data_IF_469546012461
#
_entry.id   IF_469546012461
#
_cell.length_a   1.000
_cell.length_b   1.000
_cell.length_c   1.000
_cell.angle_alpha   90.00
_cell.angle_beta   90.00
_cell.angle_gamma   90.00
#
_symmetry.space_group_name_H-M   'P 1'
#
loop_
_entity.id
_entity.type
_entity.pdbx_description
1 polymer ?
#
# COMPACT_ATOMS: atom_id res chain seq x y z
N UNK A 1 -25.44 -18.20 -29.62
CA UNK A 1 -26.10 -18.49 -28.02
C UNK A 1 -27.00 -17.13 -28.09
N UNK A 2 -28.03 -17.04 -28.42
CA UNK A 2 -29.47 -16.24 -28.42
C UNK A 2 -29.85 -15.86 -26.80
N UNK A 3 -29.49 -14.74 -25.91
CA UNK A 3 -30.38 -14.62 -24.90
C UNK A 3 -31.94 -13.96 -25.16
N UNK A 4 -32.90 -14.28 -25.00
CA UNK A 4 -34.11 -13.98 -24.79
C UNK A 4 -34.38 -13.32 -23.70
N UNK A 5 -34.87 -12.01 -24.15
CA UNK A 5 -34.94 -10.89 -22.80
C UNK A 5 -36.84 -10.96 -22.87
N UNK A 6 -37.48 -11.47 -21.63
CA UNK A 6 -38.78 -11.71 -21.81
C UNK A 6 -39.10 -10.10 -20.60
N UNK A 7 -39.93 -9.66 -21.41
CA UNK A 7 -40.39 -8.05 -20.61
C UNK A 7 -42.00 -8.73 -19.90
N UNK A 8 -41.90 -8.62 -18.84
CA UNK A 8 -43.42 -8.77 -18.06
C UNK A 8 -43.88 -6.95 -18.00
N UNK A 9 -44.74 -6.69 -18.78
CA UNK A 9 -46.02 -5.75 -18.52
C UNK A 9 -46.79 -6.17 -17.49
N UNK A 10 -46.34 -5.23 -16.42
CA UNK A 10 -47.59 -5.36 -14.99
C UNK A 10 -48.53 -3.87 -15.60
N UNK A 11 -49.62 -4.19 -16.01
CA UNK A 11 -50.90 -3.59 -15.61
C UNK A 11 -51.16 -3.79 -14.77
N UNK A 12 -50.93 -1.62 -14.19
CA UNK A 12 -52.04 -1.69 -12.41
C UNK A 12 -53.04 -0.54 -12.71
N UNK A 13 -53.96 -1.43 -12.37
CA UNK A 13 -55.28 -0.94 -12.38
C UNK A 13 -55.51 -0.58 -11.39
N UNK A 14 -55.47 1.23 -11.57
CA UNK A 14 -56.25 1.95 -10.30
C UNK A 14 -57.56 2.08 -9.99
N UNK A 15 -57.53 1.73 -8.90
CA UNK A 15 -59.03 1.74 -7.97
C UNK A 15 -59.27 2.85 -7.35
N UNK A 16 -60.00 3.95 -7.73
CA UNK A 16 -60.49 5.05 -6.99
C UNK A 16 -61.35 5.06 -5.68
N UNK A 17 -60.94 4.35 -4.72
CA UNK A 17 -61.94 4.37 -3.91
C UNK A 17 -62.09 6.19 -3.84
N UNK A 18 -63.17 6.60 -3.22
CA UNK A 18 -64.36 7.83 -2.73
C UNK A 18 -64.02 7.74 -1.39
N UNK A 19 -63.25 7.67 -0.64
CA UNK A 19 -63.18 7.45 0.81
C UNK A 19 -63.85 9.05 1.03
N UNK A 20 -64.98 8.93 2.38
CA UNK A 20 -65.72 10.06 2.84
C UNK A 20 -64.72 10.35 3.62
N UNK A 21 -64.29 11.60 3.87
CA UNK A 21 -63.21 12.05 5.12
C UNK A 21 -64.34 12.25 6.18
N UNK A 22 -64.34 11.41 7.29
CA UNK A 22 -64.30 11.13 8.27
C UNK A 22 -63.72 12.09 8.93
N UNK A 23 -64.48 13.15 9.59
CA UNK A 23 -63.50 14.04 10.61
C UNK A 23 -63.11 13.25 11.67
N UNK A 24 -62.00 13.04 11.87
CA UNK A 24 -61.16 12.57 13.27
C UNK A 24 -61.53 13.40 14.40
N UNK A 25 -62.29 13.06 15.45
CA UNK A 25 -62.79 13.28 16.72
C UNK A 25 -61.28 13.47 17.19
N UNK A 26 -60.36 14.35 17.36
CA UNK A 26 -59.38 13.95 18.87
C UNK A 26 -59.95 13.62 19.96
N UNK A 27 -59.55 13.02 20.26
CA UNK A 27 -60.01 12.33 21.99
C UNK A 27 -59.01 13.52 22.63
N UNK A 28 -59.68 14.16 23.39
CA UNK A 28 -58.94 15.24 24.21
C UNK A 28 -59.11 14.97 25.71
N UNK A 29 -58.24 14.11 25.97
CA UNK A 29 -58.24 14.09 27.45
C UNK A 29 -58.46 15.38 28.83
N UNK A 30 -59.66 14.82 29.70
CA UNK A 30 -60.44 15.37 30.37
C UNK A 30 -59.87 15.31 32.11
N UNK A 31 -59.74 16.16 33.14
CA UNK A 31 -59.53 15.61 34.29
C UNK A 31 -60.36 15.63 34.69
N UNK A 32 -61.05 14.09 35.63
CA UNK A 32 -62.55 13.41 35.78
C UNK A 32 -62.68 14.57 37.29
N UNK A 33 -61.25 15.12 38.21
CA UNK A 33 -61.55 15.21 39.60
C UNK A 33 -61.64 17.13 39.25
N UNK A 34 -61.30 17.57 37.70
CA UNK A 34 -62.08 19.21 38.03
C UNK A 34 -61.54 19.56 36.66
N UNK A 35 -62.70 19.18 35.75
CA UNK A 35 -63.16 19.58 34.53
C UNK A 35 -64.10 20.35 33.93
N UNK A 36 -63.70 21.40 33.80
CA UNK A 36 -65.19 22.80 33.13
C UNK A 36 -65.87 21.62 31.75
N UNK A 37 -65.56 20.87 31.17
CA UNK A 37 -65.91 20.25 30.23
C UNK A 37 -66.57 18.78 30.28
N UNK A 38 -67.83 18.56 30.06
CA UNK A 38 -68.48 17.58 30.39
C UNK A 38 -67.76 16.62 29.65
N UNK A 39 -67.52 15.00 29.91
CA UNK A 39 -66.58 13.96 30.21
C UNK A 39 -67.39 12.50 29.76
N UNK A 40 -67.18 11.92 28.43
CA UNK A 40 -67.21 10.79 28.59
C UNK A 40 -66.42 9.66 28.94
N UNK A 41 -66.68 8.24 28.96
CA UNK A 41 -65.59 7.60 29.87
C UNK A 41 -65.04 6.84 28.50
N UNK A 42 -63.83 7.26 28.88
CA UNK A 42 -62.74 6.55 29.76
C UNK A 42 -62.54 8.05 30.14
N UNK A 43 -63.18 8.92 30.38
CA UNK A 43 -62.72 10.53 30.61
C UNK A 43 -62.24 11.87 29.67
N UNK A 44 -62.69 11.50 28.79
CA UNK A 44 -63.13 12.29 27.01
C UNK A 44 -63.71 13.07 27.08
N UNK A 45 -63.15 14.65 27.01
CA UNK A 45 -64.38 15.74 26.78
C UNK A 45 -64.93 15.44 25.58
N UNK A 46 -66.06 16.06 25.88
CA UNK A 46 -67.34 15.89 24.75
C UNK A 46 -67.38 17.00 23.95
N UNK A 47 -67.16 16.48 22.63
CA UNK A 47 -67.10 17.60 21.31
C UNK A 47 -68.86 17.77 20.74
N UNK A 48 -68.97 18.68 20.13
CA UNK A 48 -70.34 18.72 19.71
C UNK A 48 -69.80 18.60 17.91
N UNK A 49 -70.95 18.24 17.03
CA UNK A 49 -71.29 17.83 15.75
C UNK A 49 -70.67 18.87 14.68
N UNK A 50 -70.31 19.90 15.66
CA UNK A 50 -68.81 21.08 14.96
C UNK A 50 -67.81 20.96 15.61
N UNK A 51 -67.12 20.03 16.47
CA UNK A 51 -65.61 20.18 17.03
C UNK A 51 -65.69 20.63 18.51
N UNK A 52 -66.81 21.80 18.57
CA UNK A 52 -66.61 22.45 20.01
C UNK A 52 -66.17 21.69 21.21
N UNK A 53 -65.92 21.64 22.06
CA UNK A 53 -66.32 21.42 23.43
C UNK A 53 -67.06 21.67 24.29
N UNK A 54 -67.79 20.86 24.91
CA UNK A 54 -68.94 21.13 25.94
C UNK A 54 -68.88 21.16 27.51
N UNK A 55 -68.86 22.50 27.73
CA UNK A 55 -68.41 23.45 28.69
C UNK A 55 -69.54 22.81 29.76
N UNK A 56 -69.13 22.72 31.16
CA UNK A 56 -70.15 22.31 31.92
C UNK A 56 -70.63 23.77 32.81
N UNK A 57 -72.11 23.83 33.45
CA UNK A 57 -72.21 24.84 33.86
C UNK A 57 -71.39 25.72 34.98
N UNK A 58 -70.31 25.03 35.45
CA UNK A 58 -69.75 25.67 36.76
C UNK A 58 -68.00 25.60 35.99
N UNK A 59 -67.94 26.05 34.50
CA UNK A 59 -66.45 26.09 34.12
C UNK A 59 -66.15 27.56 34.60
N UNK A 60 -64.39 27.10 34.50
CA UNK A 60 -64.18 28.67 34.76
C UNK A 60 -62.89 28.39 34.16
N UNK A 61 -62.03 29.82 33.51
CA UNK A 61 -60.97 29.88 32.89
C UNK A 61 -59.74 29.53 33.14
N UNK A 62 -59.51 29.02 34.40
CA UNK A 62 -58.30 28.21 34.92
C UNK A 62 -58.52 26.56 34.52
N UNK A 63 -59.91 25.96 34.48
CA UNK A 63 -60.18 24.88 33.89
C UNK A 63 -59.61 24.77 32.40
N UNK A 64 -59.67 25.98 31.55
CA UNK A 64 -59.54 25.87 29.96
C UNK A 64 -58.35 25.06 29.58
N UNK A 65 -58.82 23.98 28.80
CA UNK A 65 -57.60 22.94 28.04
C UNK A 65 -57.27 23.79 26.82
N UNK A 66 -56.14 24.24 26.47
CA UNK A 66 -55.45 24.58 24.92
C UNK A 66 -56.14 24.31 23.53
N UNK A 67 -56.79 22.89 23.89
CA UNK A 67 -57.49 22.30 22.68
C UNK A 67 -58.89 22.66 22.56
N UNK A 68 -59.26 22.93 23.73
CA UNK A 68 -60.97 23.45 23.76
C UNK A 68 -61.07 24.97 23.68
N UNK A 69 -60.05 25.76 24.44
CA UNK A 69 -60.31 27.49 24.48
C UNK A 69 -59.15 27.88 24.20
N UNK A 70 -58.19 27.96 23.45
CA UNK A 70 -56.92 28.00 23.19
C UNK A 70 -56.40 29.54 23.54
N UNK A 71 -57.46 30.68 23.47
CA UNK A 71 -57.69 31.51 23.72
C UNK A 71 -57.68 31.88 25.33
N UNK A 72 -57.95 31.72 25.86
CA UNK A 72 -58.09 30.79 27.73
C UNK A 72 -57.15 30.42 28.50
N UNK A 73 -56.09 29.92 27.78
CA UNK A 73 -55.04 29.38 27.93
C UNK A 73 -53.95 30.44 28.20
N UNK A 74 -52.87 31.01 28.90
CA UNK A 74 -51.85 31.51 28.48
C UNK A 74 -50.91 31.19 27.95
N UNK A 75 -50.06 31.92 26.66
CA UNK A 75 -49.32 30.97 26.17
C UNK A 75 -47.79 30.35 26.96
N UNK A 76 -47.38 29.10 26.84
CA UNK A 76 -46.39 28.92 27.37
C UNK A 76 -45.59 29.59 27.76
N UNK A 77 -44.80 29.86 28.44
CA UNK A 77 -43.54 30.85 28.69
C UNK A 77 -41.74 30.37 27.27
N UNK A 78 -41.57 31.01 26.95
CA UNK A 78 -40.46 30.89 25.95
C UNK A 78 -40.04 29.97 26.70
N UNK A 79 -39.40 29.33 26.05
CA UNK A 79 -37.84 28.19 26.23
C UNK A 79 -36.70 28.92 27.26
N UNK A 80 -35.95 28.96 27.57
CA UNK A 80 -34.85 29.20 28.52
C UNK A 80 -33.89 29.36 26.87
N UNK A 81 -33.18 30.45 26.34
CA UNK A 81 -32.53 30.70 25.87
C UNK A 81 -31.63 29.10 26.28
N UNK A 82 -30.53 28.60 24.93
CA UNK A 82 -30.21 27.44 24.69
C UNK A 82 -28.73 27.74 25.31
N UNK A 83 -28.04 26.92 26.54
CA UNK A 83 -26.68 27.36 27.01
C UNK A 83 -25.49 27.87 26.01
N UNK A 84 -24.63 28.72 25.99
CA UNK A 84 -24.06 29.19 25.38
C UNK A 84 -22.84 28.10 25.14
N UNK A 85 -22.87 27.85 23.55
CA UNK A 85 -21.62 26.98 23.44
C UNK A 85 -20.47 26.52 23.91
N UNK A 86 -20.04 25.64 24.26
CA UNK A 86 -18.42 25.28 25.52
C UNK A 86 -17.27 25.99 24.42
N UNK A 87 -16.82 26.69 25.39
CA UNK A 87 -15.36 27.19 24.73
C UNK A 87 -14.82 25.90 23.23
N UNK A 88 -14.54 26.45 22.73
CA UNK A 88 -13.58 25.49 22.02
C UNK A 88 -12.23 25.20 22.72
N UNK A 89 -12.35 23.29 22.49
CA UNK A 89 -11.07 22.77 23.25
C UNK A 89 -9.72 23.71 22.50
N UNK A 90 -8.81 23.79 23.47
CA UNK A 90 -7.54 24.59 23.21
C UNK A 90 -6.95 23.42 21.84
N UNK A 91 -6.12 24.35 21.49
CA UNK A 91 -5.70 23.49 20.06
C UNK A 91 -4.93 22.66 20.67
N UNK A 92 -4.96 21.02 19.89
CA UNK A 92 -4.87 19.93 20.43
C UNK A 92 -3.11 20.81 19.63
N UNK A 93 -1.97 20.35 20.97
CA UNK A 93 -0.32 20.30 20.78
C UNK A 93 -0.59 19.61 19.46
N UNK A 94 0.08 20.19 18.46
CA UNK A 94 0.47 19.53 16.97
C UNK A 94 1.94 18.59 17.67
N UNK A 95 1.27 17.30 17.22
CA UNK A 95 2.58 16.70 17.33
C UNK A 95 3.92 16.61 16.69
N UNK A 96 4.90 16.59 17.49
CA UNK A 96 6.26 17.10 17.38
C UNK A 96 6.28 16.47 15.84
N UNK A 97 7.08 17.00 15.15
CA UNK A 97 7.23 16.93 14.15
C UNK A 97 8.41 15.51 13.30
N UNK A 98 7.80 14.77 12.75
CA UNK A 98 8.01 13.31 12.52
C UNK A 98 9.79 13.61 12.27
N UNK A 99 10.65 12.74 12.82
CA UNK A 99 12.07 12.49 12.80
C UNK A 99 12.21 12.63 11.55
N UNK A 100 13.78 13.69 10.76
CA UNK A 100 14.18 13.60 9.85
C UNK A 100 14.33 12.44 8.85
N UNK A 101 14.04 12.00 7.94
CA UNK A 101 14.39 10.44 6.76
C UNK A 101 15.46 10.02 7.29
N UNK A 102 16.18 9.07 7.88
CA UNK A 102 17.62 8.35 7.75
C UNK A 102 18.45 9.15 6.33
N UNK A 103 19.36 9.36 7.04
CA UNK A 103 20.44 9.72 5.40
C UNK A 103 20.09 8.39 3.97
N UNK A 104 20.19 8.66 2.72
CA UNK A 104 20.12 8.22 1.95
C UNK A 104 21.62 6.97 1.92
N UNK A 105 21.08 5.92 1.81
CA UNK A 105 22.18 4.37 1.64
C UNK A 105 23.67 5.15 0.87
N UNK A 106 24.58 5.20 0.92
CA UNK A 106 25.72 5.32 0.18
C UNK A 106 26.14 4.42 -1.52
N UNK A 107 26.32 5.32 -2.39
CA UNK A 107 26.23 5.03 -3.23
C UNK A 107 27.13 3.79 -3.94
N UNK A 108 26.43 2.63 -4.32
CA UNK A 108 27.49 1.76 -4.80
C UNK A 108 28.74 1.48 -5.46
N UNK A 109 29.53 1.04 -5.35
CA UNK A 109 30.78 1.19 -5.69
C UNK A 109 30.78 -0.14 -6.43
N UNK A 110 31.29 0.26 -7.75
CA UNK A 110 31.28 -0.92 -9.08
C UNK A 110 33.13 -1.01 -9.18
N UNK A 111 33.83 -2.11 -8.67
CA UNK A 111 35.16 -2.48 -9.51
C UNK A 111 35.78 -3.33 -10.44
N UNK A 112 35.71 -3.11 -11.30
CA UNK A 112 36.56 -4.29 -12.31
C UNK A 112 38.03 -4.58 -12.54
N UNK A 113 37.91 -5.73 -12.53
CA UNK A 113 39.93 -6.00 -12.35
C UNK A 113 39.95 -7.00 -13.32
N UNK A 114 40.99 -6.79 -14.25
CA UNK A 114 41.41 -7.77 -15.18
C UNK A 114 42.44 -8.64 -14.46
N UNK A 115 42.40 -9.82 -15.18
CA UNK A 115 43.95 -10.75 -15.04
C UNK A 115 43.83 -11.18 -16.28
N UNK A 116 45.24 -11.07 -16.61
CA UNK A 116 45.49 -12.01 -17.91
C UNK A 116 45.16 -13.72 -17.94
N UNK A 117 44.74 -14.08 -18.77
CA UNK A 117 44.25 -15.76 -18.59
C UNK A 117 45.93 -16.67 -18.66
N UNK A 118 46.62 -16.09 -19.19
CA UNK A 118 48.12 -16.34 -19.33
C UNK A 118 48.96 -16.77 -18.10
N UNK A 119 48.51 -15.66 -17.13
CA UNK A 119 48.85 -15.55 -15.93
C UNK A 119 48.43 -16.77 -15.21
N UNK A 120 47.05 -16.67 -14.70
CA UNK A 120 45.95 -17.57 -14.36
C UNK A 120 46.16 -18.96 -14.91
N UNK A 121 46.53 -19.10 -15.76
CA UNK A 121 45.87 -20.80 -16.12
C UNK A 121 46.93 -21.06 -17.67
N UNK A 122 47.29 -22.34 -17.63
CA UNK A 122 48.02 -22.84 -18.71
C UNK A 122 47.31 -23.01 -19.93
N UNK A 123 48.18 -22.78 -20.93
CA UNK A 123 47.61 -23.12 -22.30
C UNK A 123 46.08 -24.19 -22.41
N UNK A 124 45.24 -23.93 -22.89
CA UNK A 124 44.04 -24.93 -22.81
C UNK A 124 43.69 -25.35 -21.91
N UNK A 125 43.74 -25.15 -20.91
CA UNK A 125 43.77 -25.43 -19.33
C UNK A 125 42.69 -24.51 -18.65
N UNK A 126 41.55 -24.61 -17.71
CA UNK A 126 41.01 -24.03 -17.10
C UNK A 126 41.84 -24.08 -15.51
N UNK A 127 42.19 -24.62 -14.80
CA UNK A 127 43.24 -24.91 -13.82
C UNK A 127 44.25 -23.96 -13.05
N UNK A 128 43.63 -23.13 -11.95
CA UNK A 128 44.54 -22.08 -11.50
C UNK A 128 46.16 -22.47 -11.05
N UNK A 129 46.85 -21.72 -11.91
CA UNK A 129 48.30 -21.51 -11.56
C UNK A 129 48.24 -21.48 -10.54
N UNK A 130 49.42 -22.34 -9.19
CA UNK A 130 49.31 -21.84 -8.06
C UNK A 130 50.13 -20.07 -7.77
N UNK A 131 51.44 -20.09 -8.72
CA UNK A 131 51.59 -18.71 -8.76
C UNK A 131 50.78 -17.73 -8.85
N UNK A 132 49.28 -17.47 -9.36
CA UNK A 132 48.57 -16.47 -9.74
C UNK A 132 47.58 -16.67 -8.38
N UNK A 133 47.43 -17.33 -7.19
CA UNK A 133 46.69 -17.15 -6.45
C UNK A 133 47.11 -16.09 -5.49
N UNK A 134 48.58 -15.90 -5.16
CA UNK A 134 48.55 -14.44 -4.92
C UNK A 134 47.47 -13.16 -5.28
N UNK A 135 47.29 -13.24 -6.88
CA UNK A 135 46.67 -12.02 -7.25
C UNK A 135 45.16 -11.79 -7.30
N UNK A 136 44.67 -13.30 -6.74
CA UNK A 136 43.61 -13.70 -6.30
C UNK A 136 43.12 -12.94 -5.05
N UNK A 137 43.87 -13.65 -4.43
CA UNK A 137 43.86 -13.34 -2.81
C UNK A 137 43.98 -11.84 -2.65
N UNK A 138 45.12 -10.80 -3.32
CA UNK A 138 45.12 -9.58 -3.19
C UNK A 138 43.53 -8.62 -3.78
N UNK A 139 43.17 -9.16 -4.90
CA UNK A 139 41.16 -9.63 -4.95
C UNK A 139 40.67 -9.64 -3.63
N UNK A 140 40.41 -10.87 -3.39
CA UNK A 140 39.83 -10.89 -2.22
C UNK A 140 39.85 -10.14 -0.98
N UNK A 141 41.68 -9.50 -0.66
CA UNK A 141 41.72 -8.40 0.47
C UNK A 141 40.88 -7.04 -0.11
N UNK A 142 41.20 -6.88 -1.49
CA UNK A 142 40.58 -5.48 -1.62
C UNK A 142 38.79 -5.01 -1.74
N UNK A 143 37.83 -6.64 -1.46
CA UNK A 143 36.84 -6.47 -1.58
C UNK A 143 36.33 -6.83 0.25
N UNK A 144 37.36 -7.28 0.94
CA UNK A 144 36.92 -7.75 2.39
C UNK A 144 36.59 -6.69 2.61
N UNK A 145 36.64 -5.23 2.55
CA UNK A 145 36.05 -3.98 3.15
C UNK A 145 34.42 -3.26 2.37
N UNK A 146 34.23 -4.19 1.50
CA UNK A 146 32.70 -4.21 1.15
C UNK A 146 31.88 -4.89 1.20
N UNK A 147 30.52 -4.15 1.49
CA UNK A 147 29.43 -5.33 1.62
C UNK A 147 29.09 -5.47 0.37
N UNK A 148 30.00 -6.63 -0.32
CA UNK A 148 29.57 -7.20 -1.45
C UNK A 148 27.95 -7.50 -1.77
N UNK A 149 27.90 -7.08 -2.95
CA UNK A 149 26.31 -7.42 -3.67
C UNK A 149 26.33 -8.58 -4.54
N UNK A 150 26.97 -8.64 -5.85
CA UNK A 150 27.38 -9.22 -6.53
C UNK A 150 28.87 -9.14 -7.30
N UNK A 151 29.00 -10.21 -7.45
CA UNK A 151 30.67 -10.47 -8.43
C UNK A 151 30.25 -11.35 -9.65
N UNK A 152 30.61 -10.78 -10.79
CA UNK A 152 30.23 -11.50 -11.99
C UNK A 152 31.76 -11.77 -12.86
N UNK A 153 32.22 -12.81 -12.87
CA UNK A 153 33.27 -13.65 -13.17
C UNK A 153 33.70 -13.54 -14.71
N UNK A 154 33.63 -13.09 -15.65
CA UNK A 154 33.48 -13.39 -17.10
C UNK A 154 34.59 -13.48 -17.75
N UNK A 155 34.54 -15.20 -18.51
CA UNK A 155 35.62 -15.62 -18.77
C UNK A 155 35.80 -15.13 -20.73
N UNK A 156 37.23 -15.20 -20.90
CA UNK A 156 37.64 -14.76 -22.41
C UNK A 156 38.57 -15.34 -23.26
N UNK A 157 38.52 -16.09 -24.57
CA UNK A 157 39.51 -16.93 -25.07
C UNK A 157 39.88 -15.96 -26.25
N UNK A 158 41.28 -16.04 -27.13
CA UNK A 158 41.75 -15.89 -28.51
C UNK A 158 40.83 -16.41 -29.19
N UNK A 159 40.86 -16.26 -30.33
CA UNK A 159 40.00 -16.45 -31.56
C UNK A 159 41.29 -18.10 -31.71
N UNK A 160 41.86 -18.98 -31.20
CA UNK A 160 42.78 -20.13 -31.36
C UNK A 160 41.26 -21.39 -30.91
N UNK A 161 41.08 -22.01 -32.55
CA UNK A 161 40.31 -23.44 -31.51
C UNK A 161 39.35 -23.05 -32.53
N UNK A 162 38.69 -24.10 -32.12
CA UNK A 162 37.00 -23.58 -32.16
C UNK A 162 35.66 -22.94 -31.12
N UNK A 163 34.91 -22.62 -31.82
CA UNK A 163 34.07 -21.20 -31.08
C UNK A 163 33.22 -22.27 -30.09
N UNK A 164 33.00 -23.46 -29.88
CA UNK A 164 32.48 -24.31 -29.06
C UNK A 164 33.18 -24.80 -28.10
N UNK A 165 34.92 -25.00 -28.53
CA UNK A 165 36.19 -25.27 -27.72
C UNK A 165 35.65 -24.06 -26.97
N UNK A 166 36.35 -23.02 -27.30
CA UNK A 166 36.41 -21.84 -26.62
C UNK A 166 35.55 -21.22 -25.76
N UNK A 167 34.35 -21.75 -26.00
CA UNK A 167 33.01 -21.15 -25.17
C UNK A 167 33.06 -22.13 -24.20
N UNK A 168 33.46 -23.47 -23.94
CA UNK A 168 33.20 -23.91 -23.21
C UNK A 168 34.55 -23.92 -22.28
N UNK A 169 36.01 -23.39 -22.67
CA UNK A 169 36.91 -23.36 -22.19
C UNK A 169 36.64 -21.53 -21.33
N UNK A 170 36.07 -20.84 -21.60
CA UNK A 170 35.78 -19.73 -21.16
C UNK A 170 35.17 -19.26 -19.86
N UNK A 171 33.81 -20.57 -20.00
CA UNK A 171 32.99 -20.82 -18.74
C UNK A 171 33.71 -21.42 -17.32
N UNK A 172 34.71 -22.66 -17.89
CA UNK A 172 35.65 -23.60 -17.15
C UNK A 172 36.20 -22.64 -16.21
N UNK A 173 37.22 -21.22 -17.02
CA UNK A 173 38.02 -20.77 -16.29
C UNK A 173 37.26 -19.77 -15.62
N UNK A 174 35.91 -19.12 -15.50
CA UNK A 174 35.32 -18.56 -15.01
C UNK A 174 34.65 -19.28 -13.63
N UNK A 175 34.33 -20.52 -14.11
CA UNK A 175 33.59 -21.74 -12.76
C UNK A 175 34.99 -21.81 -11.99
N UNK A 176 36.16 -21.94 -12.43
CA UNK A 176 37.79 -22.04 -11.66
C UNK A 176 38.10 -21.18 -10.46
N UNK A 177 37.79 -19.43 -11.11
CA UNK A 177 37.64 -18.10 -10.35
C UNK A 177 36.93 -18.07 -9.37
N UNK A 178 35.35 -18.49 -9.58
CA UNK A 178 34.22 -18.32 -8.82
C UNK A 178 34.70 -19.64 -7.67
N UNK A 179 34.91 -20.63 -7.99
CA UNK A 179 35.27 -21.98 -6.97
C UNK A 179 36.27 -21.35 -6.08
N UNK A 180 37.44 -20.76 -6.94
CA UNK A 180 38.45 -20.28 -5.57
C UNK A 180 38.46 -19.04 -4.81
N UNK A 181 37.27 -18.16 -5.42
CA UNK A 181 36.63 -16.88 -4.61
C UNK A 181 35.52 -17.77 -3.55
N UNK A 182 34.78 -18.66 -3.82
CA UNK A 182 34.24 -19.31 -2.59
C UNK A 182 35.03 -19.85 -2.03
N UNK A 183 36.40 -20.42 -2.02
CA UNK A 183 36.83 -20.97 -1.39
C UNK A 183 37.51 -20.35 -0.17
N UNK A 184 37.55 -19.04 -0.52
CA UNK A 184 38.14 -17.49 0.13
C UNK A 184 37.36 -16.94 1.35
N UNK A 185 35.94 -17.59 1.50
CA UNK A 185 34.69 -17.49 2.25
C UNK A 185 34.07 -16.32 1.27
N UNK A 186 33.56 -16.01 0.01
CA UNK A 186 32.89 -14.89 -0.53
C UNK A 186 31.54 -16.27 -0.59
N UNK A 187 30.60 -15.49 -0.68
CA UNK A 187 28.86 -16.68 -0.60
C UNK A 187 28.84 -16.71 -2.11
N UNK A 188 28.77 -18.02 -2.56
CA UNK A 188 28.58 -18.75 -3.90
C UNK A 188 27.29 -17.90 -5.18
N UNK A 189 26.66 -17.59 -4.15
CA UNK A 189 25.15 -17.04 -4.25
C UNK A 189 25.21 -15.68 -4.87
N UNK A 190 26.23 -14.80 -4.69
CA UNK A 190 26.65 -13.49 -5.34
C UNK A 190 27.72 -13.69 -5.89
N UNK A 191 28.62 -14.45 -6.72
CA UNK A 191 29.13 -14.68 -8.19
C UNK A 191 28.33 -15.25 -9.06
N UNK A 192 28.31 -14.81 -9.88
CA UNK A 192 28.05 -15.17 -11.47
C UNK A 192 29.16 -15.65 -11.94
N UNK A 193 29.31 -16.52 -13.24
CA UNK A 193 30.02 -16.79 -14.04
C UNK A 193 29.33 -16.63 -15.32
N UNK A 194 29.86 -16.07 -16.57
CA UNK A 194 30.02 -16.06 -17.88
C UNK A 194 31.16 -16.18 -18.37
N UNK A 195 30.90 -17.25 -19.70
CA UNK A 195 31.73 -17.42 -20.68
C UNK A 195 31.52 -16.65 -21.68
N UNK A 196 32.56 -15.77 -22.31
CA UNK A 196 32.29 -15.00 -23.60
C UNK A 196 32.82 -15.90 -24.90
N UNK A 197 33.95 -16.65 -24.78
CA UNK A 197 34.78 -17.36 -25.52
C UNK A 197 35.75 -16.17 -26.44
N UNK A 198 35.68 -16.58 -27.98
CA UNK A 198 36.21 -15.39 -28.38
C UNK A 198 35.40 -14.10 -28.91
N UNK A 199 33.80 -14.14 -28.51
CA UNK A 199 32.80 -13.06 -28.59
C UNK A 199 32.98 -11.95 -28.44
N UNK A 200 34.51 -11.14 -27.61
CA UNK A 200 34.45 -10.05 -27.55
C UNK A 200 35.90 -9.93 -27.10
N UNK A 201 36.30 -10.07 -28.19
CA UNK A 201 37.72 -9.18 -28.29
C UNK A 201 38.18 -7.74 -28.03
N UNK A 202 39.49 -7.87 -27.15
CA UNK A 202 39.85 -6.56 -26.21
C UNK A 202 40.97 -5.84 -27.76
N UNK A 203 41.56 -6.64 -28.42
CA UNK A 203 42.76 -6.81 -29.27
C UNK A 203 42.93 -7.72 -29.94
N UNK A 204 43.38 -7.21 -31.86
CA UNK A 204 43.54 -7.91 -32.42
C UNK A 204 43.90 -9.55 -32.71
N UNK A 205 43.16 -10.47 -32.64
CA UNK A 205 43.62 -11.57 -32.54
C UNK A 205 44.47 -12.35 -34.03
N UNK A 206 44.73 -11.26 -35.00
CA UNK A 206 45.85 -11.58 -35.89
C UNK A 206 47.27 -11.78 -35.55
N UNK A 207 47.53 -10.92 -34.31
CA UNK A 207 48.81 -10.37 -33.66
C UNK A 207 49.17 -11.28 -32.26
N UNK A 208 49.84 -12.52 -32.12
CA UNK A 208 50.36 -12.83 -30.96
C UNK A 208 50.37 -12.36 -29.82
N UNK A 209 50.63 -10.89 -29.70
CA UNK A 209 50.07 -10.18 -28.63
C UNK A 209 48.59 -9.74 -28.53
N UNK A 210 48.01 -9.36 -29.13
CA UNK A 210 46.68 -9.48 -28.92
C UNK A 210 45.81 -10.50 -28.53
N UNK A 211 46.11 -11.64 -29.16
CA UNK A 211 45.71 -12.92 -28.70
C UNK A 211 45.80 -12.98 -27.36
N UNK A 212 47.22 -12.87 -26.80
CA UNK A 212 47.32 -12.90 -25.65
C UNK A 212 46.59 -11.54 -24.69
N UNK A 213 46.27 -10.63 -25.03
CA UNK A 213 45.46 -9.51 -24.46
C UNK A 213 43.83 -10.39 -24.28
N UNK A 214 43.42 -10.85 -25.65
CA UNK A 214 41.96 -11.42 -25.30
C UNK A 214 41.96 -12.28 -24.40
N UNK A 215 42.96 -13.46 -24.08
CA UNK A 215 43.39 -14.61 -22.93
C UNK A 215 43.24 -13.63 -21.90
N UNK A 216 41.55 -13.51 -21.31
CA UNK A 216 41.52 -12.79 -19.93
C UNK A 216 40.14 -13.37 -19.34
N UNK A 217 40.90 -13.02 -17.80
CA UNK A 217 39.08 -12.87 -17.27
C UNK A 217 38.88 -11.34 -16.29
N UNK A 218 38.11 -11.22 -16.12
CA UNK A 218 37.33 -10.04 -16.10
C UNK A 218 36.70 -10.39 -14.58
N UNK A 219 36.94 -9.67 -13.63
CA UNK A 219 36.15 -9.75 -12.44
C UNK A 219 35.72 -8.48 -11.85
N UNK A 220 34.65 -8.51 -12.15
CA UNK A 220 33.68 -7.25 -11.81
C UNK A 220 33.06 -7.09 -9.90
N UNK A 221 33.22 -6.70 -9.13
CA UNK A 221 32.69 -6.23 -8.30
C UNK A 221 31.71 -5.49 -7.79
N UNK A 222 30.91 -5.55 -7.02
CA UNK A 222 29.90 -4.56 -6.89
C UNK A 222 29.60 -4.79 -5.45
N UNK A 223 29.47 -3.48 -4.57
CA UNK A 223 29.25 -2.84 -3.36
C UNK A 223 29.03 -2.38 -2.85
N UNK A 224 28.96 -1.93 -1.71
CA UNK A 224 28.68 -0.67 -1.23
C UNK A 224 29.80 -0.57 0.19
N UNK A 225 30.47 0.47 0.17
CA UNK A 225 31.48 1.15 1.10
C UNK A 225 30.86 1.35 2.54
N UNK A 226 30.89 0.04 3.41
CA UNK A 226 31.32 0.53 4.83
C UNK A 226 31.95 1.65 5.65
N UNK A 227 31.15 2.87 5.87
CA UNK A 227 31.43 3.66 6.37
C UNK A 227 31.44 3.19 7.84
N UNK A 228 32.68 3.30 8.31
CA UNK A 228 32.36 3.45 9.86
C UNK A 228 32.44 4.56 10.47
N UNK A 229 31.59 5.27 10.81
CA UNK A 229 30.99 6.10 11.87
C UNK A 229 32.30 6.37 13.13
#
# INVERSE_FOLDING_TARGET
MKRTRISCLFASAVLSLSGAAVAQTKDIPGNPKDSGYTLSPPNTVVQSGSGLCVRTGSFQASQALVECDPDLVPPPPPPPPPPPPPPPPPPAAMPPPPPPPPPPPPPPVTQKVTFSGDALFDTGKADIKPSSKAALDDLVAKVADLKLEVVVVTGHTDSTGSQAFNQKLSVKRAESVKAYLVGKGIEPNRIYTEGKGENQPVADNKTAQGRAQNRRVEVEVVGTRTIQQ
#
